data_IF_237929065127
#
_entry.id   IF_237929065127
#
_cell.length_a   1.000
_cell.length_b   1.000
_cell.length_c   1.000
_cell.angle_alpha   90.00
_cell.angle_beta   90.00
_cell.angle_gamma   90.00
#
_symmetry.space_group_name_H-M   'P 1'
#
loop_
_entity.id
_entity.type
_entity.pdbx_description
1 polymer ?
#
# COMPACT_ATOMS: atom_id res chain seq x y z
N UNK A 1 6.89 -3.17 -24.04
CA UNK A 1 8.18 -2.56 -23.23
C UNK A 1 9.34 -3.30 -23.70
N UNK A 2 10.70 -2.99 -24.12
CA UNK A 2 11.76 -3.83 -24.01
C UNK A 2 12.84 -3.77 -22.45
N UNK A 3 12.95 -4.66 -21.85
CA UNK A 3 14.17 -4.90 -21.02
C UNK A 3 15.27 -5.51 -20.87
N UNK A 4 16.58 -4.95 -21.05
CA UNK A 4 17.67 -5.57 -20.80
C UNK A 4 18.30 -6.24 -20.38
N UNK A 5 17.79 -6.51 -19.18
CA UNK A 5 17.87 -6.94 -18.21
C UNK A 5 17.17 -8.39 -17.91
N UNK A 6 16.44 -8.63 -18.53
CA UNK A 6 15.60 -9.26 -19.00
C UNK A 6 16.21 -10.13 -20.44
N UNK A 7 16.10 -9.67 -21.30
CA UNK A 7 17.25 -10.26 -22.66
C UNK A 7 17.88 -10.85 -22.46
N UNK A 8 18.70 -10.39 -21.08
CA UNK A 8 20.74 -10.90 -20.55
C UNK A 8 20.20 -12.03 -19.82
N UNK A 9 18.84 -12.35 -19.35
CA UNK A 9 18.94 -13.39 -18.68
C UNK A 9 18.87 -12.80 -17.46
N UNK A 10 19.40 -11.46 -16.31
CA UNK A 10 19.91 -11.64 -15.15
C UNK A 10 19.00 -11.55 -14.58
N UNK A 11 18.00 -10.76 -15.08
CA UNK A 11 16.73 -10.79 -13.81
C UNK A 11 15.13 -11.35 -15.06
N UNK A 12 14.94 -11.98 -13.81
CA UNK A 12 13.63 -12.83 -14.50
C UNK A 12 12.16 -12.37 -13.49
N UNK A 13 12.21 -11.05 -12.91
CA UNK A 13 11.00 -10.93 -12.04
C UNK A 13 10.01 -10.53 -12.44
N UNK A 14 9.89 -10.19 -14.22
CA UNK A 14 9.11 -10.01 -15.14
C UNK A 14 8.63 -10.99 -16.04
N UNK A 15 7.55 -11.84 -15.17
CA UNK A 15 7.79 -13.66 -15.98
C UNK A 15 6.89 -13.22 -16.93
N UNK A 16 6.07 -12.26 -16.86
CA UNK A 16 5.17 -12.71 -18.62
C UNK A 16 5.99 -11.50 -19.91
N UNK A 17 7.25 -10.95 -19.29
CA UNK A 17 7.15 -9.87 -20.11
C UNK A 17 7.11 -10.26 -21.43
N UNK A 18 7.54 -11.70 -22.07
CA UNK A 18 7.70 -12.26 -23.55
C UNK A 18 6.31 -12.17 -24.10
N UNK A 19 4.99 -11.73 -23.24
CA UNK A 19 3.96 -12.12 -24.04
C UNK A 19 3.28 -10.40 -24.54
N UNK A 20 2.71 -10.13 -25.37
CA UNK A 20 2.14 -8.94 -25.59
C UNK A 20 1.08 -8.73 -25.04
N UNK A 21 1.42 -7.39 -24.32
CA UNK A 21 0.14 -6.98 -23.30
C UNK A 21 -0.88 -6.91 -23.49
N UNK A 22 -1.55 -6.59 -24.50
CA UNK A 22 -2.94 -7.22 -24.57
C UNK A 22 -3.61 -8.87 -23.96
N UNK A 23 -2.70 -9.29 -24.57
CA UNK A 23 -2.56 -10.85 -24.29
C UNK A 23 -2.52 -11.33 -22.95
N UNK A 24 -1.72 -10.68 -22.07
CA UNK A 24 -1.46 -10.78 -20.74
C UNK A 24 -2.79 -10.03 -20.00
N UNK A 25 -3.91 -9.39 -20.49
CA UNK A 25 -4.57 -8.43 -19.70
C UNK A 25 -5.84 -9.81 -20.28
N UNK A 26 -6.03 -9.88 -21.14
CA UNK A 26 -6.94 -11.16 -21.50
C UNK A 26 -6.65 -12.38 -20.88
N UNK A 27 -5.73 -13.04 -20.69
CA UNK A 27 -5.49 -14.01 -19.39
C UNK A 27 -5.73 -14.00 -18.44
N UNK A 28 -5.68 -13.02 -18.14
CA UNK A 28 -5.76 -12.32 -16.67
C UNK A 28 -7.57 -12.15 -15.98
N UNK A 29 -7.92 -11.34 -17.24
CA UNK A 29 -9.69 -11.24 -17.18
C UNK A 29 -10.00 -12.65 -17.55
N UNK A 30 -9.15 -13.61 -18.50
CA UNK A 30 -10.18 -15.04 -18.71
C UNK A 30 -9.91 -15.56 -17.08
N UNK A 31 -8.89 -15.56 -16.29
CA UNK A 31 -8.75 -16.37 -14.96
C UNK A 31 -9.46 -16.13 -14.50
N UNK A 32 -9.57 -14.41 -14.76
CA UNK A 32 -11.05 -13.81 -13.22
C UNK A 32 -12.35 -14.34 -13.63
N UNK A 33 -13.05 -14.40 -14.97
CA UNK A 33 -14.16 -15.48 -15.35
C UNK A 33 -14.32 -16.38 -14.62
N UNK A 34 -12.99 -17.50 -14.76
CA UNK A 34 -13.14 -19.13 -14.72
C UNK A 34 -13.07 -18.66 -13.07
N UNK A 35 -12.72 -18.41 -12.17
CA UNK A 35 -12.76 -18.57 -10.75
C UNK A 35 -13.49 -17.70 -10.32
N UNK A 36 -14.52 -16.73 -10.99
CA UNK A 36 -16.08 -16.34 -10.57
C UNK A 36 -17.06 -17.42 -11.54
N UNK A 37 -16.83 -18.17 -12.01
CA UNK A 37 -17.53 -18.78 -13.00
C UNK A 37 -19.29 -19.49 -12.45
N UNK A 38 -19.19 -19.80 -11.10
CA UNK A 38 -20.10 -19.99 -10.31
C UNK A 38 -21.23 -18.92 -10.28
N UNK A 39 -20.61 -17.62 -10.64
CA UNK A 39 -21.91 -16.81 -10.82
C UNK A 39 -21.87 -16.14 -12.18
N UNK A 40 -22.59 -16.71 -12.59
CA UNK A 40 -23.00 -16.01 -14.49
C UNK A 40 -23.40 -15.05 -14.77
N UNK A 41 -24.63 -14.48 -13.63
CA UNK A 41 -24.60 -12.88 -13.63
C UNK A 41 -23.97 -11.88 -13.47
N UNK A 42 -22.75 -11.87 -13.23
CA UNK A 42 -21.84 -11.01 -13.08
C UNK A 42 -21.59 -9.63 -13.92
N UNK A 43 -22.13 -8.57 -13.88
CA UNK A 43 -21.44 -8.12 -15.06
C UNK A 43 -20.12 -7.66 -14.81
N UNK A 44 -19.15 -8.04 -16.08
CA UNK A 44 -17.93 -7.79 -16.75
C UNK A 44 -17.82 -6.44 -17.15
N UNK A 45 -17.10 -5.29 -16.53
CA UNK A 45 -16.72 -4.05 -17.07
C UNK A 45 -15.61 -4.05 -17.07
N UNK A 46 -15.27 -3.34 -18.07
CA UNK A 46 -13.76 -3.24 -19.45
C UNK A 46 -12.87 -3.02 -18.26
N UNK A 47 -11.48 -3.70 -18.71
CA UNK A 47 -10.71 -4.16 -17.48
C UNK A 47 -9.75 -2.65 -17.36
N UNK A 48 -9.17 -2.09 -16.15
CA UNK A 48 -8.57 -0.95 -16.24
C UNK A 48 -7.12 -1.66 -16.56
N UNK A 49 -6.36 -1.01 -17.44
CA UNK A 49 -4.64 -1.25 -17.78
C UNK A 49 -3.87 -0.39 -16.85
N UNK A 50 -2.55 -0.63 -17.66
CA UNK A 50 -1.54 0.12 -16.55
C UNK A 50 -0.48 0.56 -17.75
N UNK A 51 -0.11 1.67 -17.63
CA UNK A 51 1.51 1.50 -18.08
C UNK A 51 2.43 0.47 -18.32
N UNK A 52 3.21 -0.07 -19.30
CA UNK A 52 4.22 -0.54 -19.17
C UNK A 52 5.09 -0.38 -18.59
N UNK A 53 5.56 0.80 -18.53
CA UNK A 53 7.08 0.99 -18.05
C UNK A 53 7.09 2.18 -16.89
N UNK A 54 7.68 2.54 -15.70
CA UNK A 54 7.56 4.00 -15.21
C UNK A 54 6.79 3.62 -13.99
N UNK A 55 5.54 2.88 -14.09
CA UNK A 55 4.61 2.56 -13.41
C UNK A 55 4.60 2.30 -11.66
N UNK A 56 5.59 2.18 -11.54
CA UNK A 56 6.25 1.66 -10.09
C UNK A 56 7.05 2.38 -9.20
N UNK A 57 5.85 2.71 -8.26
CA UNK A 57 6.41 4.26 -7.41
C UNK A 57 7.70 3.36 -6.06
N UNK A 58 7.75 2.27 -6.03
CA UNK A 58 8.30 1.84 -5.03
C UNK A 58 9.94 1.07 -5.62
N UNK A 59 10.99 1.39 -5.10
CA UNK A 59 12.31 0.23 -5.03
C UNK A 59 12.19 -0.24 -4.10
N UNK A 60 12.27 -1.88 -4.43
CA UNK A 60 13.37 -2.39 -2.80
C UNK A 60 14.69 -2.57 -3.79
N UNK A 61 15.80 -2.41 -3.39
CA UNK A 61 16.85 -2.93 -3.97
C UNK A 61 17.41 -3.18 -2.48
N UNK A 62 18.14 -5.05 -2.64
CA UNK A 62 18.90 -5.62 -2.39
C UNK A 62 20.54 -4.74 -2.85
N UNK A 63 21.03 -4.45 -1.61
CA UNK A 63 21.99 -3.30 -1.17
C UNK A 63 23.08 -4.82 -1.49
N UNK A 64 24.57 -4.90 -2.13
CA UNK A 64 24.80 -5.96 -2.44
C UNK A 64 26.65 -5.25 -3.34
N UNK A 65 27.85 -6.37 -3.54
CA UNK A 65 29.13 -5.48 -3.73
C UNK A 65 29.80 -5.11 -2.59
N UNK A 66 30.23 -4.12 -2.68
CA UNK A 66 31.22 -3.31 -1.39
C UNK A 66 30.80 -1.97 -0.95
N UNK A 67 30.69 -1.26 0.20
CA UNK A 67 30.80 0.13 -0.03
C UNK A 67 31.35 1.12 -0.70
N UNK A 68 32.50 0.62 -1.25
CA UNK A 68 33.09 1.28 -2.49
C UNK A 68 32.40 1.36 -3.93
N UNK A 69 31.52 0.17 -4.19
CA UNK A 69 31.33 -0.14 -5.02
C UNK A 69 30.22 -0.30 -4.64
N UNK A 70 28.92 -0.29 -4.72
CA UNK A 70 28.02 -0.67 -4.08
C UNK A 70 26.87 -0.77 -5.42
N UNK A 71 25.80 -2.36 -5.08
CA UNK A 71 25.41 -2.41 -6.42
C UNK A 71 24.00 -2.61 -6.00
N UNK A 72 23.04 -1.79 -6.42
CA UNK A 72 21.23 -1.89 -5.99
C UNK A 72 20.80 -2.68 -7.42
N UNK A 73 20.19 -3.69 -6.49
CA UNK A 73 19.07 -4.42 -7.49
C UNK A 73 18.34 -5.78 -6.32
N UNK A 74 19.11 -6.92 -7.31
CA UNK A 74 18.75 -7.89 -6.93
C UNK A 74 19.72 -8.75 -6.18
N UNK A 75 19.54 -10.10 -6.27
CA UNK A 75 20.69 -10.70 -6.01
C UNK A 75 20.31 -12.13 -7.13
N UNK A 76 21.41 -12.63 -7.54
CA UNK A 76 20.80 -13.59 -8.62
C UNK A 76 21.48 -14.92 -8.02
N UNK A 77 21.07 -16.19 -8.53
CA UNK A 77 20.87 -17.80 -8.02
C UNK A 77 22.51 -18.19 -7.20
N UNK A 78 24.01 -17.07 -7.08
CA UNK A 78 24.91 -17.84 -6.70
C UNK A 78 25.01 -16.58 -5.28
N UNK A 79 24.10 -15.88 -5.36
CA UNK A 79 24.01 -14.35 -4.38
C UNK A 79 24.67 -13.58 -4.39
N UNK A 80 24.99 -13.13 -6.08
CA UNK A 80 25.88 -12.05 -6.96
C UNK A 80 24.99 -10.94 -7.13
N UNK A 81 25.37 -9.78 -6.85
CA UNK A 81 24.65 -8.65 -7.19
C UNK A 81 24.10 -8.29 -8.52
N UNK A 82 22.53 -8.50 -8.50
CA UNK A 82 22.75 -7.64 -10.61
C UNK A 82 22.04 -6.46 -10.14
N UNK A 83 22.47 -5.79 -10.81
CA UNK A 83 21.91 -3.88 -10.95
C UNK A 83 21.24 -3.87 -11.66
N UNK A 84 19.89 -3.03 -11.31
CA UNK A 84 18.59 -2.97 -11.46
C UNK A 84 18.59 -1.70 -11.26
N UNK A 85 19.22 -0.80 -11.41
CA UNK A 85 18.94 0.87 -10.92
C UNK A 85 18.48 1.56 -12.55
N UNK A 86 18.83 1.04 -13.42
CA UNK A 86 18.14 0.86 -14.77
C UNK A 86 16.62 0.24 -14.90
N UNK A 87 16.08 -0.51 -14.09
CA UNK A 87 14.90 -1.18 -14.72
C UNK A 87 13.84 -0.24 -15.07
N UNK A 88 13.60 -0.50 -16.02
CA UNK A 88 12.24 0.08 -17.15
C UNK A 88 11.01 -0.05 -16.05
N UNK A 89 10.94 -0.65 -14.44
CA UNK A 89 9.65 -0.11 -14.02
C UNK A 89 9.21 0.92 -13.28
N UNK A 90 10.61 1.04 -12.60
CA UNK A 90 10.80 2.23 -11.90
C UNK A 90 10.58 4.01 -12.47
N UNK A 91 9.52 4.78 -12.76
CA UNK A 91 10.24 6.16 -12.59
C UNK A 91 11.19 6.85 -12.88
N UNK A 92 11.21 7.95 -14.00
CA UNK A 92 12.88 8.32 -14.01
C UNK A 92 13.36 9.50 -12.57
N UNK A 93 12.30 9.40 -11.98
CA UNK A 93 12.59 10.36 -10.35
C UNK A 93 13.44 9.14 -9.24
N UNK A 94 12.92 7.71 -9.55
CA UNK A 94 13.49 6.55 -8.69
C UNK A 94 14.99 6.62 -9.68
N UNK A 95 15.01 6.23 -11.09
CA UNK A 95 16.16 6.14 -11.19
C UNK A 95 17.09 6.93 -11.49
N UNK A 96 17.14 8.59 -11.37
CA UNK A 96 17.96 9.66 -11.06
C UNK A 96 18.50 9.08 -9.52
N UNK A 97 17.73 8.85 -8.71
CA UNK A 97 18.37 9.11 -7.34
C UNK A 97 19.65 7.69 -7.44
N UNK A 98 19.56 6.86 -7.98
CA UNK A 98 20.41 5.70 -7.34
C UNK A 98 21.90 5.64 -7.58
N UNK A 99 22.38 6.59 -8.65
CA UNK A 99 24.05 7.04 -8.85
C UNK A 99 24.12 7.68 -7.43
N UNK A 100 23.16 8.35 -7.00
CA UNK A 100 23.37 9.53 -5.70
C UNK A 100 23.46 8.59 -4.47
N UNK A 101 22.53 7.71 -4.16
CA UNK A 101 22.51 6.98 -3.07
C UNK A 101 24.05 6.25 -3.02
N UNK A 102 24.43 5.86 -4.34
CA UNK A 102 25.56 4.91 -4.57
C UNK A 102 26.74 5.53 -4.06
N UNK A 103 26.89 6.91 -4.46
CA UNK A 103 27.64 7.45 -3.77
C UNK A 103 27.69 7.97 -2.02
N UNK A 104 26.66 7.50 -1.85
CA UNK A 104 26.13 8.22 -0.07
C UNK A 104 26.69 6.70 0.50
N UNK A 105 26.21 5.38 -0.06
CA UNK A 105 26.38 4.21 0.60
C UNK A 105 28.27 4.13 0.27
N UNK A 106 28.81 4.71 0.12
CA UNK A 106 30.39 5.33 -0.31
C UNK A 106 30.83 5.99 0.69
N UNK A 107 29.95 6.81 1.01
CA UNK A 107 30.47 8.21 1.71
C UNK A 107 30.20 8.22 3.41
N UNK A 108 29.01 7.08 3.05
CA UNK A 108 28.83 7.03 4.98
C UNK A 108 29.36 5.21 5.23
N UNK A 109 30.12 4.70 4.19
CA UNK A 109 31.12 3.81 4.66
C UNK A 109 29.89 2.93 5.37
N UNK A 110 28.93 2.27 4.12
CA UNK A 110 27.99 1.65 4.44
C UNK A 110 28.04 -0.02 4.14
N UNK A 111 28.58 -1.09 4.67
CA UNK A 111 29.18 -2.16 4.52
C UNK A 111 28.03 -2.77 4.19
N UNK A 112 27.70 -3.59 2.66
CA UNK A 112 26.29 -4.39 2.14
C UNK A 112 26.45 -5.53 2.73
N UNK A 113 25.06 -5.74 3.63
CA UNK A 113 25.17 -7.22 4.40
C UNK A 113 25.03 -8.32 3.41
N UNK A 114 26.34 -9.30 3.78
CA UNK A 114 26.18 -10.66 2.97
C UNK A 114 24.86 -11.61 3.43
N UNK A 115 24.60 -12.37 3.11
CA UNK A 115 23.57 -13.08 3.58
C UNK A 115 24.10 -14.42 3.90
N UNK A 116 25.00 -15.08 3.20
CA UNK A 116 25.59 -16.39 3.48
C UNK A 116 26.84 -16.24 4.47
N UNK A 117 27.45 -15.14 4.37
CA UNK A 117 28.78 -14.80 5.78
C UNK A 117 27.84 -14.47 7.35
N UNK A 118 26.73 -13.61 7.00
CA UNK A 118 26.13 -13.01 7.69
C UNK A 118 27.06 -11.63 8.52
N UNK A 119 27.53 -11.12 7.38
CA UNK A 119 28.18 -9.74 8.02
C UNK A 119 27.99 -8.48 7.17
N UNK A 120 28.05 -7.58 7.30
CA UNK A 120 27.92 -6.63 6.86
C UNK A 120 26.46 -6.10 7.30
N UNK A 121 26.46 -4.43 7.25
CA UNK A 121 25.23 -3.94 7.73
C UNK A 121 24.01 -3.69 7.11
N UNK A 122 24.37 -2.82 6.05
CA UNK A 122 23.11 -2.26 4.91
C UNK A 122 22.67 -3.37 4.34
N UNK A 123 21.22 -3.75 4.65
CA UNK A 123 20.47 -5.11 3.58
C UNK A 123 19.62 -4.42 2.06
N UNK A 124 19.00 -3.34 2.55
CA UNK A 124 18.83 -2.70 1.18
C UNK A 124 18.39 -1.65 1.60
N UNK A 125 17.95 -0.88 0.31
CA UNK A 125 17.25 0.60 0.44
C UNK A 125 15.92 0.19 -0.38
N UNK A 126 14.95 1.08 0.89
CA UNK A 126 13.81 0.98 0.25
C UNK A 126 13.15 2.56 -0.12
N UNK A 127 12.70 2.55 -1.42
CA UNK A 127 12.89 4.18 -1.91
C UNK A 127 11.57 4.28 -2.31
N UNK A 128 10.61 5.32 -1.95
CA UNK A 128 9.37 5.38 -2.37
C UNK A 128 9.13 6.90 -3.46
N UNK A 129 8.26 7.27 -3.90
CA UNK A 129 8.25 8.18 -4.68
C UNK A 129 6.70 8.95 -4.92
N UNK A 130 6.98 10.43 -4.69
CA UNK A 130 4.98 10.40 -4.85
C UNK A 130 5.06 10.62 -6.44
N UNK A 131 3.43 11.07 -6.41
CA UNK A 131 3.09 11.87 -7.63
C UNK A 131 4.09 13.22 -7.87
N UNK A 132 4.47 14.01 -6.79
CA UNK A 132 4.91 15.51 -7.36
C UNK A 132 6.45 15.37 -7.14
N UNK A 133 7.06 13.79 -6.89
CA UNK A 133 8.83 13.75 -7.25
C UNK A 133 8.94 13.49 -5.68
N UNK A 134 8.30 13.84 -4.51
CA UNK A 134 9.45 13.72 -3.39
C UNK A 134 9.30 12.66 -3.22
N UNK A 135 10.57 12.05 -2.51
CA UNK A 135 11.26 10.81 -1.85
C UNK A 135 10.83 10.33 -0.60
N UNK A 136 10.87 9.40 -0.35
CA UNK A 136 11.14 8.16 0.76
C UNK A 136 11.84 7.25 0.90
N UNK A 137 13.40 7.43 1.50
CA UNK A 137 14.19 6.69 1.64
C UNK A 137 14.49 5.74 3.03
N UNK A 138 14.40 5.10 2.96
CA UNK A 138 14.27 3.77 4.07
C UNK A 138 15.68 3.02 4.10
N UNK A 139 16.34 3.13 4.73
CA UNK A 139 17.93 2.09 4.87
C UNK A 139 17.69 1.33 5.79
N UNK A 140 17.42 -0.25 5.44
CA UNK A 140 17.31 -1.59 6.14
C UNK A 140 18.32 -2.17 6.48
N UNK A 141 19.30 -2.14 7.74
CA UNK A 141 19.98 -2.13 8.83
C UNK A 141 19.72 -3.49 9.82
N UNK A 142 21.16 -4.18 9.71
CA UNK A 142 21.16 -5.62 10.62
C UNK A 142 21.58 -4.88 12.44
N UNK A 143 21.61 -3.84 12.33
CA UNK A 143 22.10 -3.06 13.65
C UNK A 143 21.70 -1.72 13.66
N UNK A 144 21.85 -0.90 14.59
CA UNK A 144 22.12 0.23 14.99
C UNK A 144 23.16 1.01 14.62
N UNK A 145 24.37 0.30 14.66
CA UNK A 145 25.63 0.92 14.45
C UNK A 145 26.23 1.72 13.14
N UNK A 146 25.59 1.48 12.51
CA UNK A 146 25.61 2.85 11.38
C UNK A 146 24.37 3.93 11.04
N UNK A 147 23.74 4.00 12.42
CA UNK A 147 22.72 5.31 12.22
C UNK A 147 23.10 6.34 12.79
N UNK A 148 24.49 6.90 13.20
CA UNK A 148 25.01 7.57 13.21
C UNK A 148 26.08 8.36 12.32
N UNK A 149 26.73 7.61 11.15
CA UNK A 149 27.29 7.79 10.60
C UNK A 149 26.17 8.26 8.96
N UNK A 150 25.05 7.54 8.97
CA UNK A 150 23.97 8.03 8.24
C UNK A 150 23.17 9.67 8.47
N UNK A 151 22.83 9.81 9.93
CA UNK A 151 22.34 11.26 10.18
C UNK A 151 23.62 12.14 9.60
N UNK A 152 24.73 11.39 10.29
CA UNK A 152 26.17 12.41 10.31
C UNK A 152 26.59 13.24 8.38
N UNK A 153 26.04 12.15 7.40
CA UNK A 153 25.97 12.62 6.27
C UNK A 153 24.83 12.85 5.43
N UNK A 154 23.75 12.67 6.11
CA UNK A 154 22.42 13.37 5.70
C UNK A 154 22.26 14.40 4.99
N UNK A 155 22.44 15.78 5.97
CA UNK A 155 22.31 17.07 5.02
C UNK A 155 22.62 16.98 3.26
N UNK A 156 23.91 16.43 3.32
CA UNK A 156 24.72 16.49 2.15
C UNK A 156 24.09 15.42 1.31
N UNK A 157 23.46 14.15 1.37
CA UNK A 157 22.47 13.69 0.82
C UNK A 157 21.34 14.64 0.18
N UNK A 158 20.30 15.30 1.34
CA UNK A 158 19.48 16.12 1.07
C UNK A 158 19.67 16.92 0.10
N UNK A 159 21.29 17.67 0.40
CA UNK A 159 21.58 18.58 -0.48
C UNK A 159 21.40 17.87 -2.49
N UNK A 160 22.12 16.89 -2.59
CA UNK A 160 22.31 15.75 -3.44
C UNK A 160 21.12 15.45 -4.23
N UNK A 161 20.01 15.62 -3.06
CA UNK A 161 18.36 15.21 -3.85
C UNK A 161 17.33 15.97 -2.85
N UNK A 162 17.63 16.75 -3.28
CA UNK A 162 16.36 18.30 -2.59
C UNK A 162 15.15 17.57 -2.84
N UNK A 163 14.27 16.74 -3.36
CA UNK A 163 13.08 16.41 -3.09
C UNK A 163 12.87 14.95 -1.77
N UNK A 164 14.15 14.73 -1.18
CA UNK A 164 14.07 14.04 -0.30
C UNK A 164 13.53 14.45 0.79
N UNK A 165 12.03 14.08 0.74
CA UNK A 165 11.47 14.68 2.31
C UNK A 165 11.42 13.78 3.31
N UNK A 166 11.91 12.06 2.62
CA UNK A 166 11.29 11.51 4.73
C UNK A 166 12.52 10.36 4.56
N UNK A 167 13.70 10.49 5.46
CA UNK A 167 14.76 9.45 5.59
C UNK A 167 14.04 8.77 7.24
N UNK A 168 14.63 7.08 6.77
CA UNK A 168 14.31 6.22 7.99
C UNK A 168 15.46 5.59 8.13
N UNK A 169 15.55 4.25 9.09
CA UNK A 169 16.61 3.75 9.35
C UNK A 169 15.50 2.24 9.99
N UNK A 170 15.37 1.59 9.42
CA UNK A 170 14.65 0.15 9.99
C UNK A 170 15.56 -0.61 10.12
N UNK A 171 15.50 -1.27 11.66
CA UNK A 171 16.08 -2.48 12.27
C UNK A 171 15.81 -3.70 11.63
N UNK A 172 16.56 -4.68 11.14
CA UNK A 172 15.84 -5.70 11.03
C UNK A 172 17.16 -6.73 11.21
N UNK A 173 17.38 -6.97 12.45
CA UNK A 173 18.06 -8.07 13.51
C UNK A 173 18.16 -9.59 12.48
N UNK A 174 17.08 -9.70 12.48
CA UNK A 174 16.92 -11.64 11.90
C UNK A 174 17.22 -11.98 10.85
N UNK A 175 17.37 -12.98 10.78
CA UNK A 175 17.92 -13.55 9.68
C UNK A 175 16.59 -14.61 9.01
N UNK A 176 15.46 -13.80 8.86
CA UNK A 176 14.07 -14.50 7.89
C UNK A 176 14.48 -13.74 7.01
N UNK A 177 13.04 -14.60 6.10
CA UNK A 177 13.54 -13.80 4.87
C UNK A 177 12.19 -12.95 4.52
N UNK A 178 12.23 -11.76 5.89
CA UNK A 178 11.17 -10.67 5.90
C UNK A 178 12.24 -9.52 5.94
N UNK A 179 11.60 -8.42 4.88
CA UNK A 179 12.36 -7.47 4.65
C UNK A 179 12.55 -6.57 5.47
N UNK A 180 11.60 -6.23 6.26
CA UNK A 180 11.87 -5.32 7.02
C UNK A 180 11.72 -5.51 8.92
N UNK A 181 12.23 -5.50 9.66
CA UNK A 181 11.73 -5.33 10.56
C UNK A 181 11.33 -4.59 11.90
N UNK A 182 10.71 -4.51 12.98
CA UNK A 182 10.07 -3.70 13.72
C UNK A 182 10.20 -2.44 14.18
N UNK A 183 11.56 -2.44 14.43
CA UNK A 183 11.62 -0.58 14.54
C UNK A 183 12.13 0.02 13.69
N UNK A 184 11.64 1.11 13.89
CA UNK A 184 12.20 2.16 12.83
C UNK A 184 12.05 3.44 13.28
N UNK A 185 13.59 4.10 12.93
CA UNK A 185 14.13 5.05 13.44
C UNK A 185 14.41 6.15 12.38
N UNK A 186 12.83 7.34 12.65
CA UNK A 186 13.12 8.65 12.04
C UNK A 186 14.50 9.33 11.62
N UNK A 187 14.83 9.79 10.86
CA UNK A 187 16.06 10.66 10.71
C UNK A 187 15.23 12.25 10.33
N UNK A 188 14.72 12.07 9.66
CA UNK A 188 13.86 13.43 8.99
C UNK A 188 12.45 13.39 10.18
N UNK A 189 12.48 13.90 11.60
CA UNK A 189 11.40 13.75 12.04
C UNK A 189 9.94 14.68 11.94
N UNK A 190 10.90 15.85 11.51
CA UNK A 190 9.82 17.22 10.53
C UNK A 190 8.71 16.70 9.71
N UNK A 191 9.62 15.54 8.68
CA UNK A 191 9.19 15.32 7.40
C UNK A 191 8.93 13.83 7.78
N UNK A 192 7.82 13.09 8.93
CA UNK A 192 7.81 11.74 9.01
C UNK A 192 6.89 11.25 7.85
N UNK A 193 6.10 11.67 6.96
CA UNK A 193 5.56 11.14 5.97
C UNK A 193 5.91 11.36 4.75
N UNK A 194 5.19 10.76 3.88
CA UNK A 194 5.18 10.99 2.42
C UNK A 194 4.02 11.57 2.25
N UNK A 195 3.50 12.75 1.23
CA UNK A 195 2.14 12.63 1.00
C UNK A 195 2.21 12.04 -0.66
N UNK A 196 0.83 11.10 -0.72
CA UNK A 196 0.48 11.46 -2.42
C UNK A 196 -0.67 11.10 -2.45
N UNK A 197 -0.79 12.39 -3.71
CA UNK A 197 -2.03 12.60 -4.31
C UNK A 197 -2.37 11.61 -5.01
N UNK A 198 -3.59 10.91 -4.67
CA UNK A 198 -4.49 9.78 -5.18
C UNK A 198 -5.92 10.40 -5.50
N UNK A 199 -5.84 10.49 -6.98
CA UNK A 199 -7.53 11.61 -7.16
C UNK A 199 -7.18 12.91 -6.53
N UNK A 200 -8.21 13.02 -5.78
CA UNK A 200 -8.85 14.22 -5.40
C UNK A 200 -8.13 14.01 -3.44
N UNK A 201 -7.67 12.84 -3.04
CA UNK A 201 -7.27 12.73 -1.76
C UNK A 201 -5.92 12.93 -1.69
N UNK A 202 -4.54 13.43 -0.45
CA UNK A 202 -3.37 13.54 0.02
C UNK A 202 -3.54 12.60 0.68
N UNK A 203 -3.07 11.26 -0.10
CA UNK A 203 -2.78 9.86 1.35
C UNK A 203 -1.05 10.17 2.01
N UNK A 204 -1.55 10.51 3.16
CA UNK A 204 0.05 10.28 4.45
C UNK A 204 0.21 9.34 4.12
N UNK A 205 1.52 8.72 3.85
CA UNK A 205 2.50 7.53 4.06
C UNK A 205 3.71 7.59 5.09
N UNK A 206 3.53 6.67 5.87
CA UNK A 206 4.63 6.92 7.10
C UNK A 206 5.73 5.18 6.74
N UNK A 207 6.53 5.41 7.07
CA UNK A 207 7.74 3.87 6.31
C UNK A 207 6.85 3.31 6.50
N UNK A 208 6.69 2.69 7.50
CA UNK A 208 5.72 1.26 7.33
C UNK A 208 4.67 0.98 7.19
N UNK A 209 4.30 2.10 6.31
CA UNK A 209 2.78 2.22 5.89
C UNK A 209 2.86 0.96 4.49
N UNK A 210 1.82 0.58 4.33
CA UNK A 210 1.82 -0.69 2.74
C UNK A 210 1.17 0.62 1.88
N UNK A 211 1.56 1.03 0.88
CA UNK A 211 0.99 1.80 -0.08
C UNK A 211 0.91 0.86 -1.76
N UNK A 212 0.08 0.92 -2.29
CA UNK A 212 0.03 0.52 -3.79
C UNK A 212 1.42 1.12 -4.54
N UNK A 213 2.20 -0.30 -5.45
CA UNK A 213 3.36 0.45 -6.21
C UNK A 213 3.14 1.00 -7.09
N UNK A 214 1.53 0.92 -8.04
CA UNK A 214 1.40 1.49 -9.08
C UNK A 214 0.05 2.34 -8.97
N UNK A 215 0.33 4.02 -8.79
CA UNK A 215 -0.07 5.22 -8.26
C UNK A 215 -1.41 5.33 -9.25
N UNK A 216 -1.58 5.31 -10.57
CA UNK A 216 -2.61 5.42 -11.45
C UNK A 216 -3.83 4.00 -11.48
N UNK A 217 -3.07 2.77 -11.66
CA UNK A 217 -3.94 2.11 -11.18
C UNK A 217 -4.80 1.72 -9.88
N UNK A 218 -4.21 2.07 -9.00
CA UNK A 218 -4.88 2.39 -8.01
C UNK A 218 -5.83 3.31 -7.46
N UNK A 219 -5.43 4.71 -8.06
CA UNK A 219 -6.67 5.76 -8.07
C UNK A 219 -7.98 5.50 -9.02
N UNK A 220 -7.65 4.72 -10.07
CA UNK A 220 -8.89 3.88 -10.71
C UNK A 220 -9.29 2.70 -10.28
N UNK A 221 -8.60 2.39 -8.95
CA UNK A 221 -9.49 1.14 -8.43
C UNK A 221 -10.10 1.68 -7.36
N UNK A 222 -10.18 3.01 -6.47
CA UNK A 222 -10.54 3.62 -5.59
C UNK A 222 -11.73 4.71 -6.02
N UNK A 223 -11.40 5.13 -7.39
CA UNK A 223 -12.22 5.75 -7.71
C UNK A 223 -13.99 4.85 -8.64
N UNK A 224 -13.02 3.51 -8.66
CA UNK A 224 -14.35 2.57 -9.19
C UNK A 224 -15.12 2.26 -7.85
N UNK A 225 -14.31 1.99 -6.69
CA UNK A 225 -14.90 1.62 -5.65
C UNK A 225 -15.97 2.95 -4.80
N UNK A 226 -15.76 3.70 -4.87
CA UNK A 226 -16.78 4.92 -4.80
C UNK A 226 -17.71 5.01 -5.68
N UNK A 227 -17.74 4.87 -7.45
CA UNK A 227 -18.76 5.08 -8.00
C UNK A 227 -19.53 3.71 -7.42
N UNK A 228 -19.32 2.63 -6.84
CA UNK A 228 -20.45 1.24 -6.27
C UNK A 228 -20.80 1.50 -5.18
N UNK A 229 -20.41 2.40 -4.30
CA UNK A 229 -20.51 2.67 -3.02
C UNK A 229 -21.62 3.62 -3.14
N UNK A 230 -21.56 5.02 -4.29
CA UNK A 230 -22.20 5.90 -4.42
C UNK A 230 -23.23 5.43 -5.02
N UNK A 231 -23.59 4.15 -5.86
CA UNK A 231 -25.10 3.70 -6.63
C UNK A 231 -25.27 2.89 -5.53
N UNK A 232 -25.13 2.32 -4.24
CA UNK A 232 -25.80 1.44 -3.46
C UNK A 232 -25.76 2.10 -2.10
N UNK A 233 -25.65 3.43 -2.19
CA UNK A 233 -26.32 4.79 -1.40
C UNK A 233 -26.42 3.79 0.27
N UNK A 234 -25.36 3.58 1.01
CA UNK A 234 -25.09 2.74 1.92
C UNK A 234 -24.87 3.64 3.11
N UNK A 235 -25.72 3.70 4.11
CA UNK A 235 -25.18 4.22 5.45
C UNK A 235 -24.06 4.20 6.20
N UNK A 236 -23.27 2.70 5.80
CA UNK A 236 -22.51 2.61 6.77
C UNK A 236 -21.06 1.52 5.82
N UNK A 237 -20.48 1.80 5.85
CA UNK A 237 -18.93 1.10 4.93
C UNK A 237 -18.08 0.95 6.54
N UNK A 238 -17.36 -0.33 5.84
CA UNK A 238 -16.59 -1.07 6.31
C UNK A 238 -15.27 -1.34 5.90
N UNK A 239 -14.06 -0.92 5.67
CA UNK A 239 -12.83 -1.00 4.66
C UNK A 239 -12.24 -1.63 5.73
N UNK A 240 -12.07 -3.58 5.41
CA UNK A 240 -11.31 -4.47 6.06
C UNK A 240 -9.95 -4.27 5.77
N UNK A 241 -8.65 -3.99 5.93
CA UNK A 241 -7.26 -3.99 5.96
C UNK A 241 -7.13 -2.93 4.97
N UNK A 242 -7.80 -1.76 5.58
CA UNK A 242 -7.68 -0.53 5.14
C UNK A 242 -6.53 0.46 4.53
N UNK A 243 -5.71 -0.03 5.41
CA UNK A 243 -3.69 0.18 5.31
C UNK A 243 -4.29 1.98 5.74
N UNK A 244 -3.53 2.25 4.69
CA UNK A 244 -3.47 4.04 4.77
C UNK A 244 -4.85 4.43 4.72
N UNK A 245 -5.98 3.81 4.31
CA UNK A 245 -7.83 4.20 4.28
C UNK A 245 -7.76 4.78 2.64
N UNK A 246 -6.67 3.91 1.88
CA UNK A 246 -7.27 4.17 0.55
C UNK A 246 -8.53 4.14 -0.09
N UNK A 247 -9.52 3.12 0.24
CA UNK A 247 -11.10 2.73 0.01
C UNK A 247 -11.22 3.20 1.17
N UNK A 248 -11.65 3.77 2.03
CA UNK A 248 -12.39 4.24 3.00
C UNK A 248 -12.38 5.83 2.91
N UNK A 249 -11.09 6.32 2.62
CA UNK A 249 -11.59 7.52 2.36
C UNK A 249 -11.96 8.28 1.32
N UNK A 250 -12.18 7.22 0.06
CA UNK A 250 -12.27 7.71 -1.32
C UNK A 250 -13.94 7.44 -1.36
N UNK A 251 -14.60 6.80 -0.06
CA UNK A 251 -15.57 6.46 0.15
C UNK A 251 -16.59 7.20 0.85
N UNK A 252 -15.93 7.89 1.71
CA UNK A 252 -15.95 9.05 3.00
C UNK A 252 -16.99 10.58 2.71
N UNK A 253 -18.13 9.95 2.96
CA UNK A 253 -18.94 11.45 2.62
C UNK A 253 -19.25 11.75 3.99
N UNK A 254 -20.46 13.54 4.27
CA UNK A 254 -20.87 14.11 5.43
C UNK A 254 -22.13 13.08 5.77
N UNK A 255 -22.46 12.10 4.77
CA UNK A 255 -23.92 11.25 5.14
C UNK A 255 -23.84 10.19 5.47
N UNK A 256 -22.34 9.50 5.19
CA UNK A 256 -21.85 7.98 5.71
C UNK A 256 -20.75 8.08 6.79
N UNK A 257 -21.22 6.79 7.51
CA UNK A 257 -20.34 6.58 8.72
C UNK A 257 -19.50 5.60 7.58
N UNK A 258 -17.83 5.56 8.06
CA UNK A 258 -17.33 4.82 7.26
C UNK A 258 -15.95 4.26 8.24
N UNK A 259 -15.89 3.10 8.43
CA UNK A 259 -15.00 2.23 9.75
C UNK A 259 -14.47 1.77 8.47
N UNK A 260 -12.20 2.57 9.26
CA UNK A 260 -11.67 1.38 8.36
C UNK A 260 -10.65 0.59 9.75
N UNK A 261 -10.53 -0.86 9.55
CA UNK A 261 -9.85 -1.80 10.02
C UNK A 261 -8.80 -2.19 9.54
N UNK A 262 -7.54 -2.09 10.80
CA UNK A 262 -6.11 -2.18 9.99
C UNK A 262 -5.18 -2.98 11.50
N UNK A 263 -4.55 -3.41 10.95
CA UNK A 263 -3.23 -3.78 12.36
C UNK A 263 -1.90 -3.41 12.36
N UNK A 264 -1.73 -2.37 11.08
CA UNK A 264 -0.87 -1.57 11.37
C UNK A 264 -1.05 -0.56 11.98
N UNK A 265 0.16 -0.25 13.25
CA UNK A 265 -0.11 1.23 13.61
C UNK A 265 0.09 2.12 12.74
N UNK A 266 1.06 1.87 11.74
CA UNK A 266 1.64 3.43 11.60
C UNK A 266 0.59 3.85 10.39
N UNK A 267 -0.19 2.58 9.33
CA UNK A 267 -1.21 2.77 8.31
C UNK A 267 -2.32 3.17 8.83
N UNK A 268 -2.66 2.91 10.30
CA UNK A 268 -3.80 3.76 10.77
C UNK A 268 -3.73 5.23 11.30
N UNK A 269 -2.24 5.52 11.79
CA UNK A 269 -2.05 6.93 11.79
C UNK A 269 -2.04 7.73 10.77
N UNK A 270 -1.58 6.69 9.49
CA UNK A 270 -1.71 7.42 8.59
C UNK A 270 -3.02 7.46 7.72
N UNK A 271 -3.60 7.14 7.54
CA UNK A 271 -5.23 7.27 7.36
C UNK A 271 -6.01 8.33 8.15
N UNK A 272 -5.67 8.34 9.69
CA UNK A 272 -6.55 9.48 10.15
C UNK A 272 -5.68 10.74 10.42
N UNK A 273 -4.50 11.01 9.74
CA UNK A 273 -4.04 11.99 9.72
C UNK A 273 -4.38 12.63 8.24
N UNK A 274 -4.46 11.64 7.25
CA UNK A 274 -5.31 12.32 6.02
C UNK A 274 -6.67 11.87 6.37
N UNK A 275 -7.76 11.69 7.20
CA UNK A 275 -9.23 11.84 7.87
C UNK A 275 -8.82 13.66 8.05
N UNK A 276 -8.16 13.68 9.21
CA UNK A 276 -8.48 15.09 10.12
C UNK A 276 -7.86 15.84 9.19
N UNK A 277 -7.38 16.08 8.19
CA UNK A 277 -6.67 17.39 7.12
C UNK A 277 -7.85 17.20 6.15
N UNK A 278 -8.62 16.12 6.02
CA UNK A 278 -10.17 15.96 5.00
C UNK A 278 -11.38 16.91 5.66
N UNK A 279 -10.43 16.97 7.41
CA UNK A 279 -12.42 17.85 8.02
C UNK A 279 -12.98 16.34 8.24
N UNK A 280 -12.85 15.13 8.38
CA UNK A 280 -13.45 14.21 8.85
C UNK A 280 -13.03 13.92 10.40
N UNK A 281 -14.37 13.80 11.09
CA UNK A 281 -14.68 13.75 12.73
C UNK A 281 -14.15 12.01 13.18
N UNK A 282 -13.36 11.72 14.26
CA UNK A 282 -13.23 10.75 15.02
C UNK A 282 -14.45 9.97 15.66
N UNK A 283 -15.21 8.52 15.07
CA UNK A 283 -15.96 7.99 16.56
C UNK A 283 -15.19 7.34 17.05
N UNK A 284 -15.16 7.37 18.35
CA UNK A 284 -14.19 6.56 19.08
C UNK A 284 -15.53 5.19 19.56
N UNK A 285 -14.99 3.93 18.61
CA UNK A 285 -15.12 2.76 18.57
C UNK A 285 -14.51 1.83 19.74
N UNK A 286 -15.25 1.03 20.74
CA UNK A 286 -14.98 0.26 21.68
C UNK A 286 -13.47 -0.56 21.43
N UNK A 287 -12.53 -0.30 22.11
CA UNK A 287 -11.01 -1.17 22.25
C UNK A 287 -11.31 -2.92 22.05
N UNK A 288 -11.08 -3.50 20.74
CA UNK A 288 -10.74 -4.27 20.81
C UNK A 288 -8.93 -4.46 20.79
N UNK A 289 -8.25 -5.52 21.52
CA UNK A 289 -6.83 -5.47 21.84
C UNK A 289 -6.34 -5.44 20.66
N UNK A 290 -6.54 -6.22 19.47
CA UNK A 290 -5.61 -7.04 18.55
C UNK A 290 -6.04 -5.98 16.88
N UNK A 291 -6.68 -4.94 17.02
CA UNK A 291 -7.57 -4.41 15.59
C UNK A 291 -7.47 -3.01 16.02
N UNK A 292 -6.99 -2.09 15.34
CA UNK A 292 -7.18 -0.60 15.01
C UNK A 292 -7.78 -0.23 13.99
N UNK A 293 -8.98 0.45 14.70
CA UNK A 293 -9.67 1.07 14.34
C UNK A 293 -9.55 2.62 13.73
N UNK A 294 -9.84 3.40 12.65
CA UNK A 294 -10.28 4.73 12.17
C UNK A 294 -11.82 4.86 11.66
N UNK A 295 -12.00 5.66 11.76
CA UNK A 295 -13.49 6.44 11.54
C UNK A 295 -13.27 7.48 10.53
N UNK A 296 -13.54 7.98 9.69
CA UNK A 296 -14.46 9.10 8.50
C UNK A 296 -15.66 8.75 8.26
N UNK A 297 -15.94 10.77 8.60
CA UNK A 297 -17.28 10.55 8.31
C UNK A 297 -17.45 11.82 9.20
N UNK A 298 -18.24 13.36 8.77
CA UNK A 298 -18.42 13.98 10.18
C UNK A 298 -19.91 13.57 11.25
N UNK A 299 -19.52 13.55 11.80
CA UNK A 299 -21.09 13.67 13.03
C UNK A 299 -21.70 14.58 13.08
N UNK A 300 -22.72 14.47 12.21
CA UNK A 300 -24.19 15.47 12.14
C UNK A 300 -24.32 16.11 14.10
N UNK A 301 -24.03 17.03 14.12
CA UNK A 301 -24.95 18.00 15.21
C UNK A 301 -25.83 17.98 14.83
N UNK A 302 -26.73 17.09 15.69
CA UNK A 302 -28.09 17.38 15.86
C UNK A 302 -28.79 18.65 15.59
N UNK A 303 -28.95 19.62 13.26
CA UNK A 303 -29.94 20.69 13.65
C UNK A 303 -31.43 20.68 13.90
N UNK A 304 -31.68 20.68 15.31
CA UNK A 304 -32.78 21.28 16.01
C UNK A 304 -34.26 21.04 14.27
N UNK A 305 -35.03 19.57 14.68
CA UNK A 305 -36.33 20.52 14.60
C UNK A 305 -37.41 19.27 15.40
N UNK A 306 -38.05 20.74 15.80
CA UNK A 306 -38.93 20.10 16.79
C UNK A 306 -40.44 19.81 15.98
N UNK A 307 -40.33 18.44 16.39
CA UNK A 307 -42.21 18.05 16.32
C UNK A 307 -42.72 17.31 16.67
N UNK A 308 -43.83 16.96 17.35
CA UNK A 308 -44.43 16.00 17.96
C UNK A 308 -44.95 15.23 17.49
N UNK A 309 -45.72 14.29 18.21
CA UNK A 309 -46.45 13.34 18.16
C UNK A 309 -45.90 11.84 17.21
N UNK A 310 -46.83 11.11 17.79
CA UNK A 310 -46.13 9.68 17.48
C UNK A 310 -46.94 9.25 16.01
N UNK A 311 -45.36 8.61 15.61
CA UNK A 311 -45.78 7.80 14.29
C UNK A 311 -44.95 6.75 14.33
N UNK A 312 -45.69 4.99 14.14
CA UNK A 312 -44.80 3.98 14.21
C UNK A 312 -43.85 4.04 13.17
N UNK A 313 -42.95 4.07 13.77
CA UNK A 313 -41.88 3.09 13.00
C UNK A 313 -41.38 2.13 12.83
N UNK A 314 -41.65 1.83 11.24
CA UNK A 314 -41.52 0.60 10.28
C UNK A 314 -39.99 1.19 10.09
N UNK A 315 -39.07 -0.21 10.50
CA UNK A 315 -38.02 -0.50 10.45
C UNK A 315 -37.33 -0.45 8.83
N UNK A 316 -36.82 0.58 8.75
CA UNK A 316 -36.02 0.60 7.47
C UNK A 316 -35.23 -0.09 7.43
N UNK A 317 -34.72 -1.19 7.12
CA UNK A 317 -33.56 -1.68 6.28
C UNK A 317 -32.45 -1.58 5.57
N UNK A 318 -31.77 -0.77 6.69
CA UNK A 318 -30.09 -0.49 5.55
C UNK A 318 -29.10 -0.95 5.24
N UNK A 319 -28.60 -0.45 3.83
CA UNK A 319 -27.28 -1.60 3.28
C UNK A 319 -26.34 -1.50 3.62
N UNK A 320 -25.57 -2.50 4.22
CA UNK A 320 -24.29 -2.61 4.85
C UNK A 320 -23.59 -2.89 3.29
N UNK A 321 -21.87 -2.09 3.24
CA UNK A 321 -21.29 -2.64 1.98
C UNK A 321 -19.95 -2.41 3.16
N UNK A 322 -19.04 -3.93 2.70
CA UNK A 322 -17.39 -4.28 3.06
C UNK A 322 -16.93 -4.46 1.85
N UNK A 323 -15.62 -4.09 2.27
CA UNK A 323 -14.48 -4.20 1.47
C UNK A 323 -13.31 -5.04 1.83
N UNK A 324 -12.61 -5.84 1.48
CA UNK A 324 -11.54 -7.03 2.27
C UNK A 324 -10.52 -7.29 0.72
N UNK A 325 -9.34 -6.87 1.33
CA UNK A 325 -7.93 -7.16 0.72
C UNK A 325 -7.37 -8.10 1.31
N UNK A 326 -7.47 -9.21 1.86
CA UNK A 326 -6.72 -10.42 2.76
C UNK A 326 -7.59 -10.87 3.32
N UNK A 327 -6.93 -12.67 3.52
CA UNK A 327 -6.98 -13.26 4.44
C UNK A 327 -6.42 -13.27 5.97
N UNK A 328 -6.95 -12.73 7.60
CA UNK A 328 -6.59 -13.12 8.47
C UNK A 328 -7.80 -13.56 8.98
N UNK A 329 -7.65 -14.93 9.35
CA UNK A 329 -8.88 -15.76 10.73
C UNK A 329 -9.61 -14.64 11.41
N UNK A 330 -9.09 -13.83 11.97
CA UNK A 330 -9.43 -13.06 13.06
C UNK A 330 -10.74 -12.12 12.50
N UNK A 331 -10.07 -11.69 11.41
CA UNK A 331 -10.84 -10.68 10.88
C UNK A 331 -11.46 -10.82 9.68
N UNK A 332 -11.80 -12.30 9.41
CA UNK A 332 -12.56 -13.17 8.51
C UNK A 332 -13.57 -13.24 9.99
N UNK A 333 -13.39 -13.65 11.15
CA UNK A 333 -14.55 -13.85 12.12
C UNK A 333 -15.42 -12.36 12.42
N UNK A 334 -14.58 -11.50 12.71
CA UNK A 334 -15.12 -9.66 12.63
C UNK A 334 -15.71 -9.89 11.46
N UNK A 335 -15.68 -10.35 9.95
CA UNK A 335 -16.69 -9.83 9.10
C UNK A 335 -17.73 -10.69 9.07
N UNK A 336 -18.04 -11.68 9.49
CA UNK A 336 -18.95 -12.59 9.86
C UNK A 336 -20.25 -11.83 11.09
N UNK A 337 -19.45 -11.40 11.92
CA UNK A 337 -20.29 -10.65 12.89
C UNK A 337 -21.08 -9.57 12.59
N UNK A 338 -20.46 -8.85 11.78
CA UNK A 338 -20.45 -7.38 11.13
C UNK A 338 -21.72 -7.69 9.95
N UNK A 339 -21.11 -9.61 8.97
CA UNK A 339 -22.66 -8.65 7.98
C UNK A 339 -23.81 -9.78 8.60
N UNK A 340 -23.45 -10.29 9.85
CA UNK A 340 -24.92 -11.31 10.17
C UNK A 340 -25.48 -12.11 9.09
N UNK A 341 -26.73 -12.31 9.08
CA UNK A 341 -27.53 -13.39 8.32
C UNK A 341 -28.24 -12.84 7.16
N UNK A 342 -28.12 -11.65 6.77
CA UNK A 342 -28.68 -10.78 5.88
C UNK A 342 -27.81 -10.04 4.69
N UNK A 343 -28.78 -9.95 3.15
CA UNK A 343 -27.91 -9.18 2.33
C UNK A 343 -27.81 -7.99 2.44
N UNK A 344 -26.55 -7.08 2.93
CA UNK A 344 -26.27 -5.82 2.12
C UNK A 344 -25.19 -5.56 1.10
N UNK A 345 -25.11 -4.58 0.17
CA UNK A 345 -24.16 -4.48 -0.66
C UNK A 345 -22.61 -4.39 -0.25
N UNK A 346 -22.19 -5.27 -0.72
CA UNK A 346 -20.75 -5.84 -0.57
C UNK A 346 -19.86 -5.28 -2.29
N UNK A 347 -18.78 -4.56 -1.93
CA UNK A 347 -18.16 -3.98 -2.61
C UNK A 347 -16.55 -4.83 -2.45
N UNK A 348 -15.88 -6.27 -2.95
CA UNK A 348 -14.98 -6.86 -2.69
C UNK A 348 -13.63 -6.37 -3.40
N UNK A 349 -12.83 -5.68 -3.06
CA UNK A 349 -11.53 -6.00 -3.64
C UNK A 349 -10.55 -6.67 -3.47
N UNK A 350 -10.18 -7.65 -3.98
CA UNK A 350 -9.13 -8.91 -3.86
C UNK A 350 -7.71 -8.77 -5.07
N UNK A 351 -6.68 -8.92 -4.61
CA UNK A 351 -5.38 -8.69 -5.38
C UNK A 351 -4.83 -10.27 -6.21
N UNK A 352 -6.05 -11.05 -5.72
CA UNK A 352 -5.94 -12.59 -6.97
C UNK A 352 -7.77 -13.27 -6.79
N UNK A 353 -7.74 -13.47 -8.03
CA UNK A 353 -8.97 -14.49 -8.26
C UNK A 353 -9.28 -15.66 -7.34
N UNK A 354 -8.38 -16.03 -6.64
CA UNK A 354 -8.82 -17.06 -6.05
C UNK A 354 -9.55 -16.97 -4.76
N UNK A 355 -8.84 -15.43 -4.00
CA UNK A 355 -9.28 -15.09 -2.88
C UNK A 355 -10.90 -14.35 -2.90
N UNK A 356 -10.79 -14.63 -4.19
CA UNK A 356 -12.35 -13.38 -4.60
C UNK A 356 -13.06 -14.80 -4.47
N UNK A 357 -13.24 -15.74 -5.30
CA UNK A 357 -14.06 -16.53 -5.71
C UNK A 357 -14.84 -17.13 -4.03
N UNK A 358 -13.45 -17.26 -3.80
CA UNK A 358 -13.82 -17.84 -1.96
C UNK A 358 -14.71 -17.22 -1.15
N UNK A 359 -14.23 -15.67 -1.08
CA UNK A 359 -15.30 -14.64 -0.33
C UNK A 359 -16.41 -14.83 -0.90
N UNK A 360 -16.82 -14.63 -2.27
CA UNK A 360 -18.34 -14.44 -3.13
C UNK A 360 -19.15 -15.71 -2.37
N UNK A 361 -18.35 -16.88 -2.43
CA UNK A 361 -18.82 -18.33 -2.01
C UNK A 361 -19.39 -18.40 -0.35
N UNK A 362 -18.86 -17.36 0.57
CA UNK A 362 -19.19 -17.06 1.75
C UNK A 362 -19.85 -16.38 2.03
N UNK A 363 -20.32 -15.01 1.12
CA UNK A 363 -21.06 -14.36 1.18
C UNK A 363 -22.64 -14.92 0.35
N UNK A 364 -22.62 -16.38 -0.97
CA UNK A 364 -23.59 -16.65 -1.20
C UNK A 364 -24.22 -17.37 -0.07
N UNK A 365 -23.49 -17.92 0.61
CA UNK A 365 -23.91 -19.16 1.71
C UNK A 365 -24.87 -18.17 2.71
N UNK A 366 -24.80 -17.27 2.76
CA UNK A 366 -25.56 -16.61 3.80
C UNK A 366 -27.08 -15.68 3.30
#
# INVERSE_FOLDING_TARGET
MQCSHFDAGRCRSCTQLPQPYPQQLAAKQQRARDALASWPELDWLPAIDSAESGFRNKAKMVVSGSWRRPVLGILDADGKGVDLSDCALYSPGLQASFATLESFIALAVLSPYNVALRRGELKYLLLTESDTGELMLRFVLRSDEAVERIRLHLPTLQQALPQLRTVSVNLQPEHKAILEGEQEILLTPETPELTIQVNDLPLRLRPQSFFQTNTPVAGALYAQAREWVEQAEPSRVWDLYCGVGGFALHVASRWRDVVGVETSRDAVASAQRTADALGYTRLALPRRRRHRIFAAGRCGARAGHRQSAAARHRRRTEPLAGIVRRRDADLFQLQRRITGPRPGADAVAAAAPGPLARHVSAYAAL
#
